data_IF_782579403800
#
_entry.id   IF_782579403800
#
_cell.length_a   1.000
_cell.length_b   1.000
_cell.length_c   1.000
_cell.angle_alpha   90.00
_cell.angle_beta   90.00
_cell.angle_gamma   90.00
#
_symmetry.space_group_name_H-M   'P 1'
#
loop_
_entity.id
_entity.type
_entity.pdbx_description
1 polymer ?
#
# COMPACT_ATOMS: atom_id res chain seq x y z
N UNK A 1 -56.64 -16.61 48.74
CA UNK A 1 -55.37 -16.11 49.05
C UNK A 1 -54.11 -16.72 47.86
N UNK A 2 -54.33 -17.15 46.81
CA UNK A 2 -53.88 -18.00 45.66
C UNK A 2 -53.35 -16.86 44.51
N UNK A 3 -54.23 -16.06 44.67
CA UNK A 3 -54.06 -15.09 43.54
C UNK A 3 -53.09 -13.59 43.79
N UNK A 4 -52.88 -12.92 44.74
CA UNK A 4 -52.38 -12.21 44.92
C UNK A 4 -51.30 -12.53 44.90
N UNK A 5 -50.59 -13.56 45.66
CA UNK A 5 -49.05 -14.32 45.43
C UNK A 5 -48.24 -14.49 44.55
N UNK A 6 -49.56 -15.23 43.38
CA UNK A 6 -48.78 -15.38 41.90
C UNK A 6 -48.67 -13.86 41.26
N UNK A 7 -49.16 -12.85 41.43
CA UNK A 7 -48.84 -11.41 41.14
C UNK A 7 -47.89 -11.17 41.31
N UNK A 8 -47.54 -11.05 42.75
CA UNK A 8 -46.26 -10.52 43.24
C UNK A 8 -45.05 -11.31 42.88
N UNK A 9 -45.19 -12.64 42.64
CA UNK A 9 -44.17 -13.19 42.36
C UNK A 9 -43.51 -12.75 40.54
N UNK A 10 -44.47 -12.74 39.74
CA UNK A 10 -44.87 -12.17 38.66
C UNK A 10 -43.63 -11.11 38.23
N UNK A 11 -44.49 -10.03 39.17
CA UNK A 11 -43.76 -8.44 39.41
C UNK A 11 -42.40 -8.48 39.73
N UNK A 12 -41.85 -9.68 40.70
CA UNK A 12 -40.59 -9.71 41.29
C UNK A 12 -39.27 -10.35 40.01
N UNK A 13 -40.13 -11.19 39.42
CA UNK A 13 -39.57 -12.02 38.59
C UNK A 13 -39.20 -10.73 37.29
N UNK A 14 -40.10 -9.70 36.63
CA UNK A 14 -40.00 -8.95 35.84
C UNK A 14 -39.29 -7.76 36.02
N UNK A 15 -38.89 -7.39 37.34
CA UNK A 15 -38.33 -6.55 38.13
C UNK A 15 -36.76 -6.93 38.08
N UNK A 16 -36.37 -8.46 38.72
CA UNK A 16 -35.34 -8.49 37.94
C UNK A 16 -34.27 -8.79 36.79
N UNK A 17 -35.63 -9.22 36.12
CA UNK A 17 -35.18 -8.72 34.20
C UNK A 17 -34.87 -7.71 33.66
N UNK A 18 -35.62 -6.84 34.13
CA UNK A 18 -35.29 -5.78 33.84
C UNK A 18 -33.73 -4.96 34.74
N UNK A 19 -33.54 -5.28 35.67
CA UNK A 19 -32.34 -5.09 36.10
C UNK A 19 -31.03 -5.79 35.68
N UNK A 20 -31.20 -7.29 35.39
CA UNK A 20 -30.15 -7.61 34.64
C UNK A 20 -29.53 -7.43 32.90
N UNK A 21 -30.89 -6.75 32.38
CA UNK A 21 -31.11 -5.82 31.32
C UNK A 21 -30.29 -4.40 31.34
N UNK A 22 -30.14 -3.50 32.28
CA UNK A 22 -29.87 -2.51 33.09
C UNK A 22 -28.28 -2.86 32.60
N UNK A 23 -27.82 -4.17 33.75
CA UNK A 23 -25.97 -4.19 34.10
C UNK A 23 -25.73 -4.23 32.58
N UNK A 24 -26.32 -5.28 31.94
CA UNK A 24 -25.50 -5.71 30.41
C UNK A 24 -25.51 -4.62 29.33
N UNK A 25 -26.44 -3.58 29.97
CA UNK A 25 -26.66 -1.87 28.89
C UNK A 25 -25.35 -1.13 29.33
N UNK A 26 -25.51 -1.37 30.66
CA UNK A 26 -23.77 -0.66 31.67
C UNK A 26 -22.39 -1.16 31.03
N UNK A 27 -22.50 -2.37 31.01
CA UNK A 27 -21.02 -3.28 31.15
C UNK A 27 -20.72 -2.96 29.48
N UNK A 28 -21.71 -3.11 28.41
CA UNK A 28 -21.44 -2.53 27.09
C UNK A 28 -21.11 -0.90 27.18
N UNK A 29 -21.63 -0.15 27.75
CA UNK A 29 -21.41 1.12 28.04
C UNK A 29 -19.55 1.45 28.01
N UNK A 30 -19.03 0.54 29.26
CA UNK A 30 -17.74 0.50 29.74
C UNK A 30 -16.68 0.32 28.58
N UNK A 31 -16.85 -0.65 28.32
CA UNK A 31 -16.10 -1.34 27.07
C UNK A 31 -16.03 -0.77 25.67
N UNK A 32 -16.67 0.65 25.42
CA UNK A 32 -16.82 1.43 24.56
C UNK A 32 -16.18 3.12 25.16
N UNK A 33 -15.39 2.70 26.04
CA UNK A 33 -14.51 4.01 26.60
C UNK A 33 -12.89 3.56 26.42
N UNK A 34 -12.98 4.02 25.08
CA UNK A 34 -11.42 4.52 24.90
C UNK A 34 -11.62 5.96 23.87
N UNK A 35 -11.35 6.92 24.41
CA UNK A 35 -11.21 8.18 23.89
C UNK A 35 -12.63 9.23 23.37
N UNK A 36 -12.80 9.34 24.48
CA UNK A 36 -14.15 10.20 24.58
C UNK A 36 -13.86 11.39 25.32
N UNK A 37 -13.57 12.50 25.15
CA UNK A 37 -13.28 13.78 26.16
C UNK A 37 -14.82 13.72 27.17
N UNK A 38 -14.34 14.55 28.21
CA UNK A 38 -15.08 14.55 29.15
C UNK A 38 -16.54 15.39 28.97
N UNK A 39 -17.93 15.24 29.31
CA UNK A 39 -18.64 16.00 29.20
C UNK A 39 -18.78 17.15 30.33
N UNK A 40 -19.08 18.44 30.09
CA UNK A 40 -19.48 19.45 31.19
C UNK A 40 -20.42 19.12 31.79
N UNK A 41 -20.63 19.27 33.29
CA UNK A 41 -21.90 19.52 34.19
C UNK A 41 -23.00 20.04 33.59
N UNK A 42 -24.13 20.42 32.87
CA UNK A 42 -25.06 21.08 33.23
C UNK A 42 -25.98 21.20 34.29
N UNK A 43 -25.45 22.40 35.29
CA UNK A 43 -26.03 23.07 36.28
C UNK A 43 -26.97 24.68 35.60
N UNK A 44 -28.49 24.71 35.28
CA UNK A 44 -29.18 25.33 34.87
C UNK A 44 -29.36 26.74 35.42
N UNK A 45 -28.78 27.68 35.09
CA UNK A 45 -28.80 29.16 35.98
C UNK A 45 -28.83 29.77 33.98
N UNK A 46 -30.24 30.91 34.25
CA UNK A 46 -30.49 31.75 33.39
C UNK A 46 -30.20 32.63 33.30
N UNK A 47 -29.79 34.09 32.69
CA UNK A 47 -29.01 34.88 32.33
C UNK A 47 -27.73 35.45 32.49
N UNK A 48 -26.57 35.65 31.92
CA UNK A 48 -25.85 36.61 31.79
C UNK A 48 -24.41 36.61 30.87
N UNK A 49 -24.41 37.68 30.06
CA UNK A 49 -23.22 37.62 28.78
C UNK A 49 -21.87 37.68 29.26
N UNK A 50 -20.95 37.26 28.26
CA UNK A 50 -19.81 37.56 28.02
C UNK A 50 -18.67 37.86 29.17
N UNK A 51 -17.77 36.06 29.44
CA UNK A 51 -16.18 36.38 28.52
C UNK A 51 -16.13 35.36 28.17
N UNK A 52 -15.15 34.85 27.33
CA UNK A 52 -14.80 33.89 26.78
C UNK A 52 -12.81 33.97 26.93
N UNK A 53 -12.67 32.95 27.63
CA UNK A 53 -11.08 32.79 28.22
C UNK A 53 -10.41 31.99 26.52
N UNK A 54 -8.98 32.16 26.33
CA UNK A 54 -8.49 32.07 24.81
C UNK A 54 -8.03 30.48 25.12
N UNK A 55 -8.19 30.10 25.91
CA UNK A 55 -7.96 28.55 26.09
C UNK A 55 -8.54 27.38 25.63
N UNK A 56 -9.94 27.32 25.76
CA UNK A 56 -10.85 26.33 25.01
C UNK A 56 -11.09 26.05 24.01
N UNK A 57 -10.84 27.41 23.38
CA UNK A 57 -10.98 27.62 21.16
C UNK A 57 -9.95 26.81 20.88
N UNK A 58 -8.66 26.63 21.61
CA UNK A 58 -7.49 26.01 20.81
C UNK A 58 -7.43 24.73 20.89
N UNK A 59 -8.04 23.87 22.05
CA UNK A 59 -7.72 22.79 22.17
C UNK A 59 -9.08 22.14 21.00
N UNK A 60 -10.00 22.79 20.62
CA UNK A 60 -11.11 22.03 19.93
C UNK A 60 -10.95 22.12 18.28
N UNK A 61 -9.79 23.18 17.95
CA UNK A 61 -8.49 23.98 16.78
C UNK A 61 -7.69 22.95 16.46
N UNK A 62 -7.24 22.63 17.43
CA UNK A 62 -5.96 21.40 17.02
C UNK A 62 -6.66 20.34 16.91
N UNK A 63 -7.65 19.61 17.00
CA UNK A 63 -8.16 18.20 17.25
C UNK A 63 -9.27 18.76 15.64
N UNK A 64 -9.55 19.96 14.94
CA UNK A 64 -10.05 19.72 13.92
C UNK A 64 -8.89 19.77 12.93
N UNK A 65 -7.59 20.65 13.29
CA UNK A 65 -6.33 20.39 12.50
C UNK A 65 -5.18 18.94 12.14
N UNK A 66 -5.71 18.35 12.56
CA UNK A 66 -5.37 16.94 13.08
C UNK A 66 -6.51 16.22 11.82
N UNK A 67 -7.76 16.44 11.97
CA UNK A 67 -8.45 16.06 11.08
C UNK A 67 -8.41 17.09 9.42
N UNK A 68 -8.14 17.77 9.44
CA UNK A 68 -7.79 18.74 8.12
C UNK A 68 -6.32 18.78 7.62
N UNK A 69 -5.60 17.87 8.44
CA UNK A 69 -4.11 17.12 7.72
C UNK A 69 -4.33 15.98 7.36
N UNK A 70 -5.59 15.27 7.29
CA UNK A 70 -5.60 13.61 7.30
C UNK A 70 -5.86 13.79 5.77
N UNK A 71 -5.50 12.87 5.21
CA UNK A 71 -5.73 12.49 3.65
C UNK A 71 -5.82 11.30 3.87
N UNK A 72 -7.52 10.74 3.32
CA UNK A 72 -8.72 9.53 3.28
C UNK A 72 -9.65 9.80 2.89
N UNK A 73 -10.41 8.83 2.99
CA UNK A 73 -11.74 8.52 2.40
C UNK A 73 -12.52 9.17 3.17
N UNK A 74 -13.66 9.56 2.58
CA UNK A 74 -14.99 10.68 2.95
C UNK A 74 -15.77 9.80 3.99
N UNK A 75 -15.73 8.59 4.59
CA UNK A 75 -16.54 8.13 5.24
C UNK A 75 -15.75 7.16 6.43
N UNK A 76 -16.28 7.35 7.88
CA UNK A 76 -15.24 6.67 8.93
C UNK A 76 -16.15 5.48 9.32
N UNK A 77 -15.26 4.64 9.75
CA UNK A 77 -16.08 3.28 10.12
C UNK A 77 -14.56 2.71 10.89
N UNK A 78 -15.53 2.39 12.49
CA UNK A 78 -13.79 1.80 13.54
C UNK A 78 -13.91 0.33 13.01
N UNK A 79 -12.94 -0.19 11.54
CA UNK A 79 -12.72 -1.26 11.69
C UNK A 79 -11.22 -1.01 11.70
N UNK A 80 -10.46 -2.48 12.97
CA UNK A 80 -9.43 -2.39 13.29
C UNK A 80 -8.45 -2.73 11.56
N UNK A 81 -7.28 -1.26 11.43
CA UNK A 81 -6.95 -1.91 10.24
C UNK A 81 -5.40 -2.66 10.11
N UNK A 82 -5.89 -4.14 9.82
CA UNK A 82 -5.46 -5.19 10.06
C UNK A 82 -4.15 -5.35 8.97
N UNK A 83 -4.44 -5.15 7.19
CA UNK A 83 -3.83 -5.29 7.02
C UNK A 83 -2.81 -4.09 6.42
N UNK A 84 -2.87 -3.02 7.10
CA UNK A 84 -2.09 -1.75 6.93
C UNK A 84 -0.92 -2.06 7.80
N UNK A 85 -1.05 -2.90 9.31
CA UNK A 85 -0.31 -3.04 10.22
C UNK A 85 0.29 -4.72 9.87
N UNK A 86 -0.19 -5.59 9.06
CA UNK A 86 0.32 -6.69 9.06
C UNK A 86 1.19 -6.79 7.24
N UNK A 87 0.90 -5.60 6.32
CA UNK A 87 1.63 -5.73 5.73
C UNK A 87 3.19 -4.79 6.03
N UNK A 88 2.64 -3.84 6.75
CA UNK A 88 4.09 -2.94 6.97
C UNK A 88 4.73 -4.05 8.13
N UNK A 89 4.51 -4.88 8.68
CA UNK A 89 5.86 -5.92 9.61
C UNK A 89 6.30 -6.84 8.39
N UNK A 90 5.57 -8.00 7.38
CA UNK A 90 6.00 -8.16 6.43
C UNK A 90 6.61 -7.42 5.41
N UNK A 91 6.68 -6.22 5.33
CA UNK A 91 8.04 -5.72 5.28
C UNK A 91 9.19 -4.95 5.30
N UNK A 92 8.87 -4.80 7.11
CA UNK A 92 10.18 -4.79 7.70
C UNK A 92 11.13 -6.25 7.89
N UNK A 93 10.01 -7.63 7.55
CA UNK A 93 10.40 -9.12 7.86
C UNK A 93 11.45 -9.04 6.52
N UNK A 94 11.00 -8.47 5.76
CA UNK A 94 11.18 -9.28 4.33
C UNK A 94 12.89 -8.03 3.88
N UNK A 95 12.87 -6.67 4.63
CA UNK A 95 14.05 -5.92 4.58
C UNK A 95 14.83 -6.85 5.09
N UNK A 96 14.86 -7.37 6.20
CA UNK A 96 15.60 -7.96 7.27
C UNK A 96 16.03 -9.15 6.42
N UNK A 97 15.73 -9.79 5.83
CA UNK A 97 15.69 -11.04 4.92
C UNK A 97 16.68 -10.65 3.87
N UNK A 98 16.39 -9.50 3.41
CA UNK A 98 17.07 -9.10 2.23
C UNK A 98 18.51 -8.30 2.68
N UNK A 99 18.64 -7.95 3.80
CA UNK A 99 20.03 -7.11 4.08
C UNK A 99 20.80 -8.92 4.78
N UNK A 100 20.03 -9.90 5.72
CA UNK A 100 20.63 -10.79 5.77
C UNK A 100 21.63 -11.77 4.67
N UNK A 101 20.48 -11.82 3.23
CA UNK A 101 21.03 -11.88 2.26
C UNK A 101 22.38 -11.97 1.47
N UNK A 102 22.28 -9.92 1.49
CA UNK A 102 23.11 -9.19 1.36
C UNK A 102 24.68 -9.31 2.09
N UNK A 103 24.41 -9.71 3.56
CA UNK A 103 25.56 -9.97 4.23
C UNK A 103 26.22 -11.35 3.71
N UNK A 104 25.43 -12.45 3.21
CA UNK A 104 26.11 -13.59 2.49
C UNK A 104 26.80 -13.48 1.22
N UNK A 105 26.36 -12.44 0.32
CA UNK A 105 26.75 -12.25 -0.46
C UNK A 105 27.95 -11.33 -1.30
N UNK A 106 27.47 -9.86 -0.46
CA UNK A 106 28.61 -9.16 -0.51
C UNK A 106 29.34 -9.13 0.81
N UNK A 107 29.18 -9.76 2.11
CA UNK A 107 30.03 -9.58 2.80
C UNK A 107 29.85 -8.57 3.37
N UNK A 108 28.79 -7.63 3.53
CA UNK A 108 28.37 -6.20 4.17
C UNK A 108 26.82 -6.09 4.19
N UNK A 109 26.12 -5.84 5.01
CA UNK A 109 24.87 -5.33 5.35
C UNK A 109 24.38 -4.16 4.49
N UNK A 110 25.22 -3.31 4.15
CA UNK A 110 24.77 -2.46 3.45
C UNK A 110 26.11 -1.68 2.18
N UNK A 111 25.50 -1.83 0.75
CA UNK A 111 26.20 -1.18 0.22
C UNK A 111 25.99 0.09 0.07
N UNK A 112 27.22 0.94 0.50
CA UNK A 112 27.30 2.71 0.16
C UNK A 112 27.95 2.74 -0.79
N UNK A 113 28.87 1.71 -1.94
CA UNK A 113 29.65 2.36 -3.12
C UNK A 113 29.29 1.83 -4.05
N UNK A 114 29.19 2.62 -4.94
CA UNK A 114 29.97 3.59 -5.42
C UNK A 114 28.96 5.27 -4.40
N UNK A 115 27.35 4.89 -4.68
CA UNK A 115 27.06 6.12 -4.09
C UNK A 115 25.30 5.43 -4.16
N UNK A 116 24.90 4.82 -2.39
CA UNK A 116 23.54 4.05 -2.23
C UNK A 116 22.80 5.25 -1.61
N UNK A 117 22.21 6.12 -2.31
CA UNK A 117 21.67 7.36 -1.11
C UNK A 117 20.46 6.68 -0.13
N UNK A 118 20.18 5.47 -0.39
CA UNK A 118 18.90 4.97 0.61
C UNK A 118 19.44 4.12 1.38
N UNK A 119 20.93 3.38 1.80
CA UNK A 119 21.16 2.97 2.39
C UNK A 119 20.42 1.73 2.78
N UNK A 120 21.09 0.66 1.60
CA UNK A 120 20.29 -0.91 1.47
C UNK A 120 20.70 -2.18 0.71
N UNK A 121 20.65 -3.23 0.65
CA UNK A 121 21.37 -4.11 -0.26
C UNK A 121 21.54 -3.35 -1.61
N UNK A 122 22.56 -4.36 -2.14
CA UNK A 122 23.61 -4.54 -3.36
C UNK A 122 22.62 -4.20 -4.48
N UNK A 123 22.68 -3.87 -5.90
CA UNK A 123 21.74 -4.10 -6.88
C UNK A 123 21.07 -5.57 -7.23
N UNK A 124 22.57 -6.56 -6.87
CA UNK A 124 22.53 -7.71 -7.39
C UNK A 124 21.58 -8.38 -6.05
N UNK A 125 21.81 -7.99 -5.39
CA UNK A 125 20.80 -9.15 -4.12
C UNK A 125 19.58 -8.28 -4.27
N UNK A 126 19.01 -7.31 -4.54
CA UNK A 126 17.07 -7.21 -5.11
C UNK A 126 16.94 -7.76 -6.16
N UNK A 127 17.42 -7.84 -7.36
CA UNK A 127 17.56 -8.66 -8.64
C UNK A 127 17.32 -10.17 -8.04
N UNK A 128 17.99 -10.51 -6.94
CA UNK A 128 18.03 -11.70 -6.73
C UNK A 128 16.74 -12.10 -5.68
N UNK A 129 16.42 -11.16 -5.16
CA UNK A 129 15.44 -11.41 -3.56
C UNK A 129 13.70 -11.29 -4.79
N UNK A 130 13.74 -10.85 -6.17
CA UNK A 130 12.45 -10.36 -7.18
C UNK A 130 11.90 -9.18 -7.51
N UNK A 131 13.20 -8.37 -7.31
CA UNK A 131 12.99 -6.63 -7.80
C UNK A 131 12.55 -7.12 -9.45
N UNK A 132 11.83 -6.04 -9.68
CA UNK A 132 11.77 -5.70 -11.27
C UNK A 132 12.70 -5.25 -11.84
N UNK A 133 13.29 -6.37 -12.84
CA UNK A 133 14.58 -6.35 -13.64
C UNK A 133 13.86 -6.98 -14.89
N UNK A 134 13.52 -6.78 -16.24
CA UNK A 134 13.10 -6.91 -17.12
C UNK A 134 14.13 -7.69 -18.07
N UNK A 135 15.29 -8.25 -18.11
CA UNK A 135 16.13 -8.84 -18.84
C UNK A 135 15.96 -10.81 -18.18
N UNK A 136 15.44 -10.44 -16.76
CA UNK A 136 14.80 -11.73 -16.19
C UNK A 136 13.67 -12.38 -16.59
N UNK A 137 12.44 -11.57 -16.99
CA UNK A 137 10.98 -11.12 -17.27
C UNK A 137 11.09 -11.60 -18.76
N UNK A 138 12.01 -11.38 -19.46
CA UNK A 138 11.95 -11.71 -21.37
C UNK A 138 13.00 -11.44 -21.66
N UNK A 139 13.32 -11.80 -22.97
CA UNK A 139 14.63 -11.32 -24.16
C UNK A 139 14.53 -10.21 -24.17
N UNK A 140 16.41 -9.68 -23.97
CA UNK A 140 16.51 -8.14 -24.28
C UNK A 140 17.80 -8.02 -25.16
N UNK A 141 17.67 -7.13 -26.09
CA UNK A 141 18.69 -6.91 -26.93
C UNK A 141 19.88 -6.52 -26.63
N UNK A 142 19.69 -5.70 -25.81
CA UNK A 142 20.49 -5.02 -24.62
C UNK A 142 21.15 -5.53 -23.78
N UNK A 143 20.76 -6.80 -23.02
CA UNK A 143 21.40 -7.89 -22.33
C UNK A 143 21.01 -9.74 -22.58
N UNK A 144 21.76 -9.92 -23.72
CA UNK A 144 21.15 -11.20 -24.40
C UNK A 144 21.65 -12.42 -23.42
N UNK A 145 20.75 -13.62 -23.69
CA UNK A 145 20.92 -15.00 -22.63
C UNK A 145 22.08 -15.57 -22.42
N UNK A 146 22.38 -15.10 -24.25
CA UNK A 146 23.67 -16.26 -24.44
C UNK A 146 25.27 -15.90 -24.29
N UNK A 147 24.57 -14.27 -23.59
CA UNK A 147 26.31 -13.79 -23.36
C UNK A 147 26.55 -14.26 -21.47
N UNK A 148 27.66 -13.91 -21.70
CA UNK A 148 28.39 -14.15 -19.80
C UNK A 148 28.28 -12.63 -19.62
N UNK A 149 28.36 -12.42 -18.21
CA UNK A 149 28.06 -10.95 -17.58
C UNK A 149 29.28 -11.47 -16.38
N UNK A 150 29.89 -9.88 -15.72
CA UNK A 150 30.35 -10.02 -14.76
C UNK A 150 29.94 -10.59 -13.98
N UNK A 151 30.35 -11.30 -13.05
CA UNK A 151 28.69 -11.80 -11.32
C UNK A 151 29.07 -10.13 -10.89
N UNK A 152 28.21 -9.92 -10.36
CA UNK A 152 28.21 -8.82 -9.03
C UNK A 152 28.68 -9.10 -7.44
N UNK A 153 29.91 -9.94 -7.75
CA UNK A 153 30.28 -10.61 -6.64
C UNK A 153 30.95 -9.68 -6.01
N UNK A 154 31.03 -8.96 -5.31
CA UNK A 154 31.46 -7.60 -4.16
C UNK A 154 33.30 -8.53 -3.14
N UNK A 155 32.89 -9.85 -3.17
CA UNK A 155 34.11 -10.12 -2.38
C UNK A 155 35.43 -10.61 -3.76
N UNK A 156 35.31 -10.51 -4.61
CA UNK A 156 36.79 -10.69 -5.77
C UNK A 156 36.64 -9.13 -6.07
N UNK A 157 35.67 -8.56 -5.71
CA UNK A 157 36.21 -6.80 -6.35
C UNK A 157 37.33 -5.92 -4.85
N UNK A 158 37.61 -6.56 -3.77
CA UNK A 158 38.47 -6.17 -2.82
C UNK A 158 39.69 -7.02 -3.41
N UNK A 159 39.90 -8.20 -3.95
CA UNK A 159 41.03 -8.59 -4.50
C UNK A 159 41.41 -7.91 -5.75
N UNK A 160 40.32 -7.77 -7.00
CA UNK A 160 41.05 -7.28 -8.30
C UNK A 160 41.21 -5.34 -8.37
N UNK A 161 41.13 -4.88 -7.15
CA UNK A 161 41.82 -3.86 -7.36
C UNK A 161 43.09 -3.27 -7.49
N UNK A 162 43.88 -5.03 -6.78
CA UNK A 162 45.38 -5.19 -7.14
C UNK A 162 45.76 -5.63 -8.55
N UNK A 163 44.75 -6.09 -9.50
CA UNK A 163 45.75 -6.86 -10.49
C UNK A 163 44.72 -6.83 -11.93
N UNK A 164 45.19 -5.04 -11.94
CA UNK A 164 44.72 -4.58 -13.36
C UNK A 164 45.72 -5.26 -14.43
N UNK A 165 45.51 -6.17 -15.41
CA UNK A 165 45.94 -6.56 -16.09
C UNK A 165 45.60 -7.63 -17.23
N UNK A 166 45.38 -7.01 -18.49
CA UNK A 166 44.64 -7.27 -19.21
C UNK A 166 44.78 -8.80 -20.20
N UNK A 167 45.14 -9.68 -19.82
CA UNK A 167 45.53 -10.96 -19.87
C UNK A 167 45.48 -12.47 -19.55
N UNK A 168 44.44 -12.51 -18.20
CA UNK A 168 44.99 -13.38 -17.54
C UNK A 168 43.30 -14.48 -17.46
N UNK A 169 43.97 -15.40 -17.33
CA UNK A 169 42.68 -16.86 -17.52
C UNK A 169 41.63 -16.68 -16.03
N UNK A 170 41.61 -15.89 -15.23
CA UNK A 170 40.81 -15.65 -14.09
C UNK A 170 39.50 -15.06 -14.79
N UNK A 171 38.70 -14.50 -15.21
CA UNK A 171 37.98 -13.84 -16.04
C UNK A 171 37.26 -14.81 -16.25
N UNK A 172 37.64 -15.89 -15.86
CA UNK A 172 36.42 -16.99 -16.16
C UNK A 172 35.26 -17.44 -15.08
N UNK A 173 36.09 -17.45 -13.90
CA UNK A 173 35.50 -17.48 -12.54
C UNK A 173 34.42 -16.49 -12.00
N UNK A 174 35.04 -15.15 -12.71
CA UNK A 174 33.66 -13.76 -12.35
C UNK A 174 32.64 -13.86 -13.56
N UNK A 175 32.50 -14.60 -14.45
CA UNK A 175 31.06 -14.50 -15.50
C UNK A 175 30.36 -14.99 -14.96
N UNK A 176 29.00 -14.93 -14.91
CA UNK A 176 28.26 -15.30 -14.60
C UNK A 176 27.37 -15.07 -15.64
N UNK A 177 25.95 -16.47 -15.59
CA UNK A 177 24.97 -16.70 -17.03
C UNK A 177 23.98 -15.30 -16.65
N UNK A 178 23.03 -14.91 -17.13
CA UNK A 178 21.84 -14.22 -16.98
C UNK A 178 21.09 -14.82 -15.38
N UNK A 179 20.70 -16.09 -16.03
CA UNK A 179 20.26 -16.76 -15.06
C UNK A 179 20.67 -17.18 -13.52
N UNK A 180 22.04 -16.86 -13.07
CA UNK A 180 22.89 -16.73 -11.75
C UNK A 180 22.68 -15.41 -11.68
N UNK A 181 22.38 -14.65 -12.42
CA UNK A 181 22.26 -12.77 -12.14
C UNK A 181 20.70 -13.06 -11.55
N UNK A 182 19.88 -13.45 -12.17
CA UNK A 182 18.60 -13.20 -12.14
C UNK A 182 17.99 -13.99 -10.72
N UNK A 183 18.66 -15.27 -10.33
CA UNK A 183 18.35 -16.00 -9.58
C UNK A 183 16.72 -16.26 -8.97
N UNK A 184 16.26 -15.89 -7.93
CA UNK A 184 15.13 -16.34 -6.77
C UNK A 184 13.88 -17.66 -7.53
N UNK A 185 14.55 -17.94 -8.97
CA UNK A 185 12.86 -19.02 -9.02
C UNK A 185 14.19 -18.97 -10.56
N UNK A 186 14.51 -20.57 -10.85
CA UNK A 186 15.11 -21.05 -11.72
C UNK A 186 14.27 -20.78 -13.41
N UNK A 187 14.90 -20.52 -14.40
CA UNK A 187 13.97 -20.55 -15.66
C UNK A 187 13.30 -21.97 -16.29
N UNK A 188 11.90 -21.72 -16.68
CA UNK A 188 11.37 -23.20 -16.69
C UNK A 188 12.19 -23.63 -18.06
N UNK A 189 12.91 -22.78 -19.09
CA UNK A 189 13.41 -23.51 -19.69
C UNK A 189 14.87 -22.66 -20.33
N UNK A 190 16.26 -23.01 -20.06
CA UNK A 190 17.59 -23.09 -20.24
C UNK A 190 17.58 -21.95 -21.17
N UNK A 191 17.90 -20.67 -20.55
CA UNK A 191 18.50 -19.29 -21.26
C UNK A 191 17.01 -18.83 -21.89
N UNK A 192 15.68 -18.82 -21.61
CA UNK A 192 14.57 -18.19 -21.50
C UNK A 192 14.14 -17.65 -20.65
N UNK A 193 14.49 -16.40 -20.30
CA UNK A 193 13.79 -15.84 -19.40
C UNK A 193 12.05 -15.82 -19.09
N UNK A 194 11.94 -16.10 -18.17
CA UNK A 194 10.37 -16.38 -17.79
C UNK A 194 9.33 -16.20 -16.22
N UNK A 195 10.56 -14.95 -15.59
CA UNK A 195 10.12 -14.74 -13.91
C UNK A 195 9.19 -13.57 -14.32
N UNK A 196 7.80 -14.32 -14.51
CA UNK A 196 6.50 -13.40 -14.88
C UNK A 196 6.16 -12.78 -13.35
N UNK A 197 6.60 -13.55 -12.36
CA UNK A 197 6.52 -13.34 -10.86
C UNK A 197 7.01 -11.84 -10.15
N UNK A 198 7.84 -11.66 -10.96
CA UNK A 198 8.02 -10.14 -10.95
C UNK A 198 7.24 -8.73 -11.38
N UNK A 199 6.37 -8.98 -11.77
CA UNK A 199 5.32 -8.02 -11.63
C UNK A 199 4.54 -7.73 -9.89
N UNK A 200 4.84 -8.83 -9.34
CA UNK A 200 4.26 -8.85 -8.29
C UNK A 200 5.40 -8.82 -6.57
N UNK A 201 6.19 -9.64 -6.81
CA UNK A 201 7.51 -9.54 -5.87
C UNK A 201 7.87 -8.27 -5.32
N UNK A 202 8.07 -7.54 -6.51
CA UNK A 202 8.64 -5.80 -6.48
C UNK A 202 8.29 -5.26 -5.32
N UNK A 203 6.54 -5.93 -4.88
CA UNK A 203 5.69 -4.45 -4.08
C UNK A 203 6.54 -5.01 -2.81
N UNK A 204 7.37 -5.98 -1.94
CA UNK A 204 7.86 -5.85 -0.50
C UNK A 204 9.02 -5.85 -0.60
N UNK A 205 9.48 -5.09 -1.55
CA UNK A 205 11.10 -5.03 -1.48
C UNK A 205 11.36 -3.42 -1.51
N UNK A 206 12.84 -2.95 -0.98
CA UNK A 206 12.89 -1.98 -0.93
C UNK A 206 14.40 -1.85 -1.22
N UNK A 207 15.13 -0.77 -1.64
CA UNK A 207 16.31 0.25 -2.13
C UNK A 207 16.65 -0.02 -0.86
N UNK A 208 16.24 0.51 0.62
CA UNK A 208 17.34 0.53 1.81
C UNK A 208 16.43 1.09 2.49
N UNK A 209 16.77 1.65 4.04
CA UNK A 209 16.30 1.84 4.82
C UNK A 209 15.34 2.88 5.13
N UNK A 210 15.71 4.11 3.86
CA UNK A 210 15.07 5.47 3.95
C UNK A 210 14.19 4.80 3.14
N UNK A 211 13.62 4.55 2.53
CA UNK A 211 12.89 4.01 1.22
C UNK A 211 11.96 3.34 2.30
N UNK A 212 12.47 2.30 2.84
CA UNK A 212 11.27 1.65 3.82
C UNK A 212 10.66 2.38 4.64
N UNK A 213 11.32 3.15 5.32
CA UNK A 213 10.63 4.37 6.31
C UNK A 213 9.22 5.20 5.80
N UNK A 214 9.80 5.59 4.43
CA UNK A 214 8.88 6.66 3.73
C UNK A 214 7.90 5.73 3.39
N UNK A 215 7.85 5.09 2.45
CA UNK A 215 6.85 3.78 2.03
C UNK A 215 6.46 3.48 3.37
N UNK A 216 6.86 3.19 4.21
CA UNK A 216 6.11 2.73 5.40
C UNK A 216 5.08 3.77 6.12
N UNK A 217 5.95 5.02 5.63
CA UNK A 217 5.06 6.21 6.96
C UNK A 217 3.69 6.34 5.91
N UNK A 218 3.93 6.71 4.77
CA UNK A 218 3.05 6.88 3.78
C UNK A 218 1.77 5.89 3.79
N UNK A 219 1.99 4.52 3.62
CA UNK A 219 1.37 3.69 4.17
C UNK A 219 0.50 3.54 4.89
N UNK A 220 0.92 3.41 6.26
CA UNK A 220 0.04 4.15 7.33
C UNK A 220 -0.85 5.34 7.53
N UNK A 221 -0.49 6.45 6.85
CA UNK A 221 -0.89 7.39 6.85
C UNK A 221 -2.16 7.63 5.80
N UNK A 222 -2.30 6.43 4.57
CA UNK A 222 -3.30 6.78 3.77
C UNK A 222 -4.19 4.90 4.03
N UNK A 223 -3.25 4.08 4.17
CA UNK A 223 -4.12 2.73 4.14
C UNK A 223 -4.53 2.52 5.25
N UNK A 224 -4.31 3.11 6.34
CA UNK A 224 -5.38 2.80 8.15
C UNK A 224 -6.52 3.60 7.59
N UNK A 225 -6.40 4.47 7.39
CA UNK A 225 -8.26 5.41 7.25
C UNK A 225 -8.56 4.68 5.80
N UNK A 226 -7.68 4.20 4.95
CA UNK A 226 -8.65 3.67 3.55
C UNK A 226 -9.31 2.21 4.22
N UNK A 227 -8.83 1.37 5.14
CA UNK A 227 -8.94 0.12 5.58
C UNK A 227 -10.20 0.79 6.63
N UNK A 228 -10.25 1.28 7.18
CA UNK A 228 -10.89 1.76 8.12
C UNK A 228 -12.60 2.00 7.12
N UNK A 229 -12.54 2.70 6.35
CA UNK A 229 -13.66 2.64 5.28
C UNK A 229 -14.01 1.49 4.48
N UNK A 230 -13.36 0.93 4.30
CA UNK A 230 -13.71 0.22 3.25
C UNK A 230 -13.65 -1.45 3.18
N UNK A 231 -12.81 -1.65 4.54
CA UNK A 231 -12.10 -3.21 5.31
C UNK A 231 -11.19 -3.65 4.58
N UNK A 232 -10.13 -4.61 5.27
CA UNK A 232 -8.85 -5.23 5.03
C UNK A 232 -9.26 -5.67 3.34
N UNK A 233 -10.41 -6.50 3.57
CA UNK A 233 -9.97 -7.44 2.11
C UNK A 233 -10.15 -6.69 1.09
N UNK A 234 -10.94 -5.47 0.89
CA UNK A 234 -11.05 -4.43 -0.16
C UNK A 234 -9.36 -3.73 -0.26
N UNK A 235 -9.26 -3.47 0.97
CA UNK A 235 -8.12 -2.36 1.10
C UNK A 235 -6.72 -3.78 0.06
N UNK A 236 -6.60 -4.28 0.57
CA UNK A 236 -5.14 -5.43 0.00
C UNK A 236 -5.73 -5.96 -1.06
N UNK A 237 -7.03 -6.30 -2.07
CA UNK A 237 -7.27 -6.25 -3.14
C UNK A 237 -6.78 -5.21 -3.82
N UNK A 238 -7.53 -4.12 -3.59
CA UNK A 238 -7.07 -2.35 -4.16
C UNK A 238 -5.02 -2.40 -3.90
N UNK A 239 -5.06 -2.77 -2.87
CA UNK A 239 -3.61 -2.29 -2.96
C UNK A 239 -2.57 -3.32 -3.97
N UNK A 240 -2.86 -4.81 -4.09
CA UNK A 240 -2.29 -5.82 -4.62
C UNK A 240 -2.58 -5.69 -6.41
N UNK A 241 -3.60 -5.55 -6.37
CA UNK A 241 -4.00 -4.89 -7.88
C UNK A 241 -3.54 -4.19 -8.66
N UNK A 242 -3.32 -2.84 -8.02
CA UNK A 242 -2.63 -1.61 -8.63
C UNK A 242 -1.98 -1.63 -8.36
N UNK A 243 -1.01 -2.41 -7.78
CA UNK A 243 0.81 -2.49 -7.41
C UNK A 243 1.04 -3.76 -8.81
N UNK A 244 0.49 -4.89 -9.14
CA UNK A 244 0.67 -5.52 -9.94
C UNK A 244 0.81 -4.72 -11.40
N UNK A 245 -0.64 -4.39 -11.88
CA UNK A 245 -0.54 -3.14 -12.72
C UNK A 245 0.50 -2.28 -13.20
N UNK A 246 0.53 -1.84 -11.85
CA UNK A 246 1.70 -0.42 -12.21
C UNK A 246 3.01 -1.23 -12.22
N UNK A 247 3.49 -2.15 -11.99
CA UNK A 247 4.31 -2.97 -12.08
C UNK A 247 4.76 -3.65 -13.67
N UNK A 248 3.21 -4.27 -14.39
CA UNK A 248 2.97 -4.40 -15.57
C UNK A 248 3.05 -2.95 -16.53
N UNK A 249 2.75 -1.70 -16.26
CA UNK A 249 2.86 -0.99 -17.08
C UNK A 249 4.14 0.12 -16.94
N UNK A 250 5.15 0.14 -15.86
CA UNK A 250 6.55 -0.16 -15.64
C UNK A 250 7.71 -1.08 -16.62
N UNK A 251 6.91 -2.31 -16.45
CA UNK A 251 7.77 -3.22 -17.65
C UNK A 251 7.81 -3.30 -18.89
N UNK A 252 6.47 -1.91 -19.47
CA UNK A 252 6.19 -2.34 -20.71
C UNK A 252 6.96 -0.34 -20.94
N UNK A 253 7.05 -0.08 -20.16
CA UNK A 253 7.47 1.76 -20.53
C UNK A 253 8.74 2.11 -19.94
N UNK A 254 9.17 1.62 -19.10
CA UNK A 254 10.28 2.31 -18.19
C UNK A 254 11.88 1.60 -18.71
N UNK A 255 12.85 2.37 -18.68
CA UNK A 255 14.05 1.80 -19.01
C UNK A 255 14.79 0.01 -18.20
N UNK A 256 14.81 -1.05 -19.59
CA UNK A 256 14.09 -2.51 -19.53
C UNK A 256 15.64 -2.73 -18.31
N UNK A 257 16.76 -1.49 -18.43
CA UNK A 257 17.75 -2.24 -17.46
C UNK A 257 18.49 -1.37 -16.52
N UNK A 258 17.35 -1.08 -15.74
CA UNK A 258 16.93 -0.36 -14.39
C UNK A 258 16.03 -1.58 -13.35
N UNK A 259 16.54 -1.19 -12.35
CA UNK A 259 15.71 -1.86 -11.63
C UNK A 259 14.74 -1.28 -10.52
N UNK A 260 13.65 -1.84 -10.44
CA UNK A 260 12.44 -1.00 -10.49
C UNK A 260 11.63 -2.03 -8.75
N UNK A 261 11.28 -1.81 -7.92
CA UNK A 261 10.68 -2.26 -6.90
C UNK A 261 10.06 -0.95 -5.68
N UNK A 262 9.65 -1.68 -5.13
CA UNK A 262 8.94 -0.96 -3.56
C UNK A 262 7.29 -0.96 -3.70
N UNK A 263 6.30 -0.53 -3.41
CA UNK A 263 5.04 -0.38 -2.91
C UNK A 263 4.14 0.93 -3.53
N UNK A 264 5.35 1.82 -3.61
CA UNK A 264 4.68 2.78 -3.55
C UNK A 264 3.94 3.20 -5.22
N UNK A 265 3.81 2.46 -5.96
CA UNK A 265 2.59 1.84 -7.38
C UNK A 265 1.66 1.50 -6.28
N UNK A 266 1.24 0.60 -5.25
CA UNK A 266 -0.07 0.45 -5.01
C UNK A 266 -0.39 1.80 -3.66
N UNK A 267 0.44 2.54 -3.63
CA UNK A 267 -0.01 3.84 -3.01
C UNK A 267 -0.49 4.80 -4.13
N UNK A 268 0.04 4.36 -4.63
CA UNK A 268 -0.98 5.99 -6.13
C UNK A 268 -2.03 5.32 -6.61
N UNK A 269 -1.95 3.74 -6.06
CA UNK A 269 -3.96 2.68 -6.51
C UNK A 269 -4.75 3.50 -5.16
N UNK A 270 -4.19 3.79 -4.15
CA UNK A 270 -4.74 4.34 -2.91
C UNK A 270 -5.48 5.51 -3.45
N UNK A 271 -4.13 6.43 -3.65
CA UNK A 271 -4.42 8.09 -4.21
C UNK A 271 -5.51 8.32 -5.39
N UNK A 272 -5.89 6.78 -6.45
CA UNK A 272 -6.41 6.88 -7.22
C UNK A 272 -8.37 6.31 -6.84
N UNK A 273 -8.06 5.52 -6.08
CA UNK A 273 -9.15 5.46 -5.45
C UNK A 273 -10.09 6.27 -4.42
N UNK A 274 -9.29 7.67 -3.92
CA UNK A 274 -9.72 8.15 -3.17
C UNK A 274 -9.89 9.87 -4.17
N UNK A 275 -9.91 10.08 -5.15
CA UNK A 275 -9.96 10.97 -6.28
C UNK A 275 -11.69 10.01 -6.65
N UNK A 276 -11.97 9.22 -6.84
CA UNK A 276 -13.16 8.41 -6.95
C UNK A 276 -13.94 8.77 -5.90
N UNK A 277 -13.42 8.03 -4.37
CA UNK A 277 -14.67 8.62 -3.25
C UNK A 277 -14.99 10.04 -2.95
N UNK A 278 -14.03 10.77 -3.25
CA UNK A 278 -14.41 12.37 -3.13
C UNK A 278 -15.22 12.87 -4.73
N UNK A 279 -14.94 11.83 -5.29
CA UNK A 279 -15.82 12.57 -6.91
C UNK A 279 -17.45 12.36 -6.89
N UNK A 280 -17.68 10.93 -5.94
CA UNK A 280 -18.58 10.43 -5.98
C UNK A 280 -19.56 11.35 -4.46
N UNK A 281 -18.98 11.28 -3.62
CA UNK A 281 -19.69 11.79 -2.81
C UNK A 281 -19.21 13.31 -2.50
N UNK A 282 -18.65 13.80 -3.56
CA UNK A 282 -18.48 15.74 -3.94
C UNK A 282 -19.56 16.17 -3.25
N UNK A 283 -21.05 15.92 -3.13
CA UNK A 283 -22.08 16.98 -2.47
C UNK A 283 -22.07 16.70 -1.39
N UNK A 284 -21.77 15.48 -0.36
CA UNK A 284 -22.19 15.56 0.68
C UNK A 284 -20.82 15.76 1.25
N UNK A 285 -19.37 15.94 0.98
CA UNK A 285 -18.23 16.55 1.24
C UNK A 285 -18.11 17.55 1.55
N UNK A 286 -17.90 18.17 3.13
CA UNK A 286 -17.91 19.69 3.39
C UNK A 286 -15.83 19.83 3.36
N UNK A 287 -15.92 21.16 2.49
CA UNK A 287 -14.81 21.70 2.19
C UNK A 287 -14.35 20.77 0.69
N UNK A 288 -15.32 20.48 -0.24
CA UNK A 288 -15.06 19.91 -1.26
C UNK A 288 -13.67 20.00 -1.92
N UNK A 289 -13.85 21.65 -2.35
CA UNK A 289 -12.24 21.83 -3.38
C UNK A 289 -11.24 21.85 -2.44
N UNK A 290 -10.87 22.33 -0.95
CA UNK A 290 -9.87 22.17 -0.27
C UNK A 290 -9.30 20.14 -0.17
N UNK A 291 -10.19 19.62 -0.36
CA UNK A 291 -9.80 18.09 -0.56
C UNK A 291 -9.38 17.55 -1.46
N UNK A 292 -9.79 18.19 -2.43
CA UNK A 292 -9.06 17.77 -3.75
C UNK A 292 -8.15 18.35 -4.01
N UNK A 293 -7.89 20.25 -3.69
CA UNK A 293 -6.48 20.97 -4.24
C UNK A 293 -5.87 20.18 -3.18
N UNK A 294 -5.90 19.62 -2.08
CA UNK A 294 -4.92 18.98 -1.12
C UNK A 294 -4.53 17.36 -1.59
N UNK A 295 -5.69 16.96 -2.21
CA UNK A 295 -5.34 15.24 -2.62
C UNK A 295 -4.42 15.37 -3.93
N UNK A 296 -4.75 16.50 -5.03
CA UNK A 296 -4.04 16.96 -5.84
C UNK A 296 -2.47 17.21 -5.55
N UNK A 297 -2.14 18.64 -4.81
CA UNK A 297 -1.01 18.68 -4.74
C UNK A 297 -0.08 17.43 -4.23
N UNK A 298 -0.57 16.51 -2.99
CA UNK A 298 0.04 15.59 -2.52
C UNK A 298 0.28 14.83 -3.53
N UNK A 299 -0.63 14.38 -4.46
CA UNK A 299 0.13 13.09 -5.72
C UNK A 299 0.63 13.95 -6.56
N UNK A 300 0.41 15.74 -7.07
CA UNK A 300 1.65 15.91 -7.59
C UNK A 300 2.82 15.72 -7.26
N UNK A 301 3.05 15.66 -5.64
CA UNK A 301 4.66 16.32 -5.03
C UNK A 301 4.85 14.87 -5.44
N UNK A 302 4.03 13.68 -4.78
CA UNK A 302 4.79 12.32 -5.31
C UNK A 302 5.10 11.93 -6.24
N UNK A 303 4.54 12.57 -7.73
CA UNK A 303 4.76 12.33 -8.74
C UNK A 303 6.03 12.97 -9.21
N UNK A 304 6.14 14.05 -8.64
CA UNK A 304 7.31 14.87 -9.21
C UNK A 304 8.41 14.16 -8.71
N UNK A 305 8.84 13.58 -7.34
CA UNK A 305 9.32 12.62 -6.78
C UNK A 305 9.47 11.69 -7.47
N UNK A 306 8.84 11.28 -7.66
CA UNK A 306 8.50 9.96 -8.87
C UNK A 306 9.54 10.01 -9.99
N UNK A 307 9.64 11.27 -10.42
CA UNK A 307 10.54 11.47 -11.68
C UNK A 307 12.19 12.23 -11.73
N UNK A 308 12.50 11.38 -10.32
CA UNK A 308 13.88 11.87 -9.80
C UNK A 308 14.31 10.15 -10.92
N UNK A 309 15.59 10.13 -11.40
CA UNK A 309 16.16 9.12 -12.00
C UNK A 309 16.34 8.02 -10.76
N UNK A 310 16.20 6.68 -11.87
CA UNK A 310 16.14 5.54 -10.73
C UNK A 310 14.60 5.31 -9.93
N UNK A 311 13.63 6.24 -10.27
CA UNK A 311 12.24 6.20 -9.63
C UNK A 311 11.22 5.61 -10.52
N UNK A 312 10.23 4.77 -10.67
CA UNK A 312 9.40 4.16 -11.59
C UNK A 312 8.15 4.90 -11.67
N UNK A 313 8.26 6.02 -12.44
CA UNK A 313 7.31 6.72 -12.80
C UNK A 313 5.90 6.18 -13.83
N UNK A 314 6.27 5.45 -14.45
CA UNK A 314 5.12 4.38 -14.97
C UNK A 314 4.38 3.65 -13.84
N UNK A 315 5.07 3.01 -13.66
CA UNK A 315 4.27 1.89 -12.24
C UNK A 315 3.40 3.09 -11.56
N UNK A 316 4.33 4.43 -10.92
CA UNK A 316 3.04 5.31 -10.08
C UNK A 316 1.53 5.94 -11.22
N UNK A 317 2.15 6.08 -12.31
CA UNK A 317 1.18 6.16 -13.20
C UNK A 317 0.22 4.63 -13.53
N UNK A 318 0.33 3.94 -13.40
CA UNK A 318 -0.24 2.69 -14.02
C UNK A 318 -1.14 2.57 -12.83
N UNK A 319 -0.31 2.36 -11.29
CA UNK A 319 -1.10 2.33 -10.26
C UNK A 319 -2.20 3.35 -9.66
N UNK A 320 -1.96 4.47 -10.10
CA UNK A 320 -3.00 5.56 -10.40
C UNK A 320 -4.22 5.29 -10.78
N UNK A 321 -4.14 4.79 -12.55
CA UNK A 321 -5.24 4.47 -13.52
C UNK A 321 -5.73 3.58 -12.58
N UNK A 322 -5.21 2.16 -12.47
CA UNK A 322 -5.81 1.00 -12.12
C UNK A 322 -6.96 1.13 -10.79
N UNK A 323 -6.18 2.16 -9.82
CA UNK A 323 -6.69 2.28 -8.67
C UNK A 323 -8.36 2.69 -9.03
N UNK A 324 -7.91 4.47 -10.11
CA UNK A 324 -9.56 4.78 -10.34
C UNK A 324 -10.53 3.69 -11.04
N UNK A 325 -9.88 2.66 -11.64
CA UNK A 325 -10.73 1.58 -11.93
C UNK A 325 -11.34 0.69 -11.02
N UNK A 326 -10.26 0.09 -10.30
CA UNK A 326 -11.18 -0.56 -8.87
C UNK A 326 -11.75 -0.15 -8.09
N UNK A 327 -11.83 1.31 -7.88
CA UNK A 327 -12.41 2.09 -6.89
C UNK A 327 -14.50 2.17 -7.37
N UNK A 328 -14.36 1.57 -8.70
CA UNK A 328 -15.71 1.40 -9.11
C UNK A 328 -16.13 -0.09 -9.25
N UNK A 329 -14.92 -1.25 -8.42
CA UNK A 329 -15.07 -2.32 -8.43
C UNK A 329 -15.47 -2.63 -6.46
N UNK A 330 -14.74 -1.51 -6.08
CA UNK A 330 -14.26 -1.60 -4.55
C UNK A 330 -15.29 -1.01 -3.51
N UNK A 331 -15.31 0.02 -4.24
CA UNK A 331 -16.43 0.77 -3.29
C UNK A 331 -17.43 0.06 -2.93
N UNK A 332 -18.23 0.42 -1.15
CA UNK A 332 -18.78 -0.06 -0.39
C UNK A 332 -20.31 0.29 -0.23
N UNK A 333 -21.04 -0.28 -0.57
CA UNK A 333 -22.40 0.64 -0.84
C UNK A 333 -23.18 0.57 0.71
N UNK A 334 -23.61 2.07 0.75
CA UNK A 334 -23.61 1.87 2.02
C UNK A 334 -25.18 2.66 2.51
N UNK A 335 -25.83 2.52 1.62
CA UNK A 335 -27.33 2.34 1.53
C UNK A 335 -27.99 1.02 2.11
N UNK A 336 -28.54 1.45 3.64
CA UNK A 336 -28.97 -0.15 4.46
C UNK A 336 -30.35 -0.75 3.48
N UNK A 337 -30.90 -0.56 2.44
CA UNK A 337 -32.04 -1.56 1.47
C UNK A 337 -32.19 -0.22 0.12
N UNK A 338 -31.07 -0.77 -0.57
CA UNK A 338 -30.78 -0.10 -2.12
C UNK A 338 -31.80 -0.74 -2.85
N UNK A 339 -32.70 0.48 -3.43
CA UNK A 339 -33.65 -0.13 -4.63
C UNK A 339 -33.01 -0.88 -5.65
N UNK A 340 -33.70 -2.19 -6.14
CA UNK A 340 -33.34 -2.85 -6.84
C UNK A 340 -32.77 -2.50 -8.29
N UNK A 341 -32.95 -1.28 -8.53
CA UNK A 341 -32.66 -0.25 -9.81
C UNK A 341 -30.89 0.05 -9.62
N UNK A 342 -31.18 0.44 -8.13
CA UNK A 342 -29.86 1.04 -8.14
C UNK A 342 -28.66 -0.29 -7.63
N UNK A 343 -29.31 -1.48 -7.30
CA UNK A 343 -28.53 -3.24 -7.17
C UNK A 343 -28.28 -3.01 -8.40
N UNK A 344 -28.67 -3.50 -9.59
CA UNK A 344 -28.54 -3.79 -10.74
C UNK A 344 -27.52 -2.77 -10.86
N UNK A 345 -27.94 -1.66 -10.88
CA UNK A 345 -26.61 -0.54 -11.59
C UNK A 345 -25.13 -0.52 -11.30
N UNK A 346 -25.13 -0.96 -9.31
CA UNK A 346 -23.51 -1.44 -8.73
C UNK A 346 -23.26 -2.40 -9.61
N UNK A 347 -24.03 -3.41 -9.61
CA UNK A 347 -23.21 -5.05 -10.02
C UNK A 347 -22.79 -4.64 -11.72
N UNK A 348 -23.58 -3.84 -12.34
CA UNK A 348 -23.31 -3.78 -13.60
C UNK A 348 -21.76 -2.81 -13.74
N UNK A 349 -22.05 -1.69 -13.45
CA UNK A 349 -20.52 -0.90 -12.97
C UNK A 349 -19.58 -1.78 -12.67
N UNK A 350 -19.72 -2.32 -11.43
CA UNK A 350 -18.53 -3.24 -10.90
C UNK A 350 -17.74 -4.61 -11.90
N UNK A 351 -19.18 -4.83 -12.69
CA UNK A 351 -18.37 -6.10 -13.95
C UNK A 351 -17.56 -4.99 -15.09
N UNK A 352 -18.31 -3.79 -15.64
CA UNK A 352 -17.57 -3.22 -16.59
C UNK A 352 -16.06 -2.90 -15.89
N UNK A 353 -16.20 -2.55 -14.78
CA UNK A 353 -14.70 -2.29 -14.03
C UNK A 353 -14.22 -3.06 -14.07
N UNK A 354 -14.37 -4.79 -13.79
CA UNK A 354 -13.48 -5.67 -13.49
C UNK A 354 -13.22 -5.82 -14.55
N UNK A 355 -14.28 -6.24 -16.13
CA UNK A 355 -13.39 -5.98 -17.44
C UNK A 355 -12.63 -5.23 -17.99
N UNK A 356 -12.87 -4.14 -17.55
CA UNK A 356 -12.12 -2.99 -18.48
C UNK A 356 -10.72 -3.27 -18.05
N UNK A 357 -10.07 -3.23 -16.27
CA UNK A 357 -9.40 -3.51 -15.53
C UNK A 357 -8.41 -5.26 -16.53
N UNK A 358 -9.00 -6.21 -16.44
CA UNK A 358 -8.88 -6.85 -17.01
C UNK A 358 -8.32 -7.30 -18.36
N UNK A 359 -9.33 -6.40 -18.81
CA UNK A 359 -8.38 -6.65 -20.44
C UNK A 359 -7.62 -5.71 -20.41
N UNK A 360 -6.81 -4.36 -19.81
CA UNK A 360 -6.42 -3.49 -19.85
C UNK A 360 -4.96 -4.02 -19.13
N UNK A 361 -5.10 -4.95 -18.09
CA UNK A 361 -4.06 -5.79 -17.53
C UNK A 361 -3.05 -7.41 -18.75
N UNK A 362 -3.99 -7.47 -19.68
CA UNK A 362 -4.21 -8.48 -20.48
C UNK A 362 -3.66 -7.66 -21.76
N UNK A 363 -3.98 -6.99 -22.31
CA UNK A 363 -3.14 -5.95 -23.15
C UNK A 363 -1.79 -5.52 -22.69
N UNK A 364 -1.44 -5.59 -21.24
CA UNK A 364 -0.52 -4.85 -21.01
C UNK A 364 0.57 -6.26 -20.55
N UNK A 365 0.16 -7.26 -20.51
CA UNK A 365 0.65 -8.16 -20.25
C UNK A 365 1.52 -9.27 -22.01
N UNK A 366 0.33 -9.27 -22.13
CA UNK A 366 0.63 -9.60 -23.99
C UNK A 366 1.42 -8.54 -25.03
N UNK A 367 1.68 -7.13 -24.49
CA UNK A 367 2.31 -6.10 -25.34
C UNK A 367 3.93 -6.42 -25.02
N UNK A 368 3.82 -6.86 -23.55
CA UNK A 368 5.20 -6.81 -22.83
C UNK A 368 5.65 -8.37 -23.00
N UNK A 369 4.67 -9.43 -23.31
CA UNK A 369 5.66 -10.84 -23.82
C UNK A 369 5.95 -10.77 -25.45
N UNK A 370 5.16 -10.47 -26.11
CA UNK A 370 5.33 -10.20 -27.77
C UNK A 370 6.35 -9.14 -28.33
N UNK A 371 6.59 -7.84 -27.76
CA UNK A 371 7.32 -7.07 -28.20
C UNK A 371 8.41 -7.05 -27.46
N UNK A 372 9.74 -7.46 -28.57
CA UNK A 372 11.18 -7.86 -28.19
C UNK A 372 11.96 -6.76 -28.38
#
# INVERSE_FOLDING_TARGET
MSEQAALEELVKKRRARHRRQLSHVQFVKRTQRTEKCPPSLIIPIEQQQEEQSPEEENNKDECNILRYISIGPSTENDHWPLFSWLWLVILIILFSGELLLNRQTSGEFFELYPLNSMIGPSVETMIQTGARFVPCMKPVSAMPTGQRYICLDTTLMNETLSLLAPSSPALFNTSCSLEDICGMIPFRLPGVPDQVVRFATPLALHTGIIHLFLDGAILLIISVKLEQAINSLRTSLLFICSGIFGHALGANFAEPLTVYLGCSSSLFGYLGYLYIDLLVHWKSTKKRLQRFVKLFLVTFVCFLLGLLPGVDSYSHLGGLASGIILAFFLMPIKEKAPDLKKRIIVYFVRLCSLCIYGILLGILIRRFTIIQ
#
